data_IF_405966644517
#
_entry.id   IF_405966644517
#
_cell.length_a   1.000
_cell.length_b   1.000
_cell.length_c   1.000
_cell.angle_alpha   90.00
_cell.angle_beta   90.00
_cell.angle_gamma   90.00
#
_symmetry.space_group_name_H-M   'P 1'
#
loop_
_entity.id
_entity.type
_entity.pdbx_description
1 polymer ?
#
# COMPACT_ATOMS: atom_id res chain seq x y z
N UNK A 1 17.55 20.42 -32.76
CA UNK A 1 18.17 19.16 -33.03
C UNK A 1 16.90 18.59 -32.38
N UNK A 2 16.19 17.90 -33.48
CA UNK A 2 14.86 16.96 -33.15
C UNK A 2 15.66 15.71 -32.47
N UNK A 3 15.38 15.25 -31.08
CA UNK A 3 15.74 14.00 -31.21
C UNK A 3 14.84 12.92 -30.96
N UNK A 4 14.90 11.95 -32.19
CA UNK A 4 13.99 10.99 -32.40
C UNK A 4 13.67 10.49 -31.45
N UNK A 5 11.74 10.21 -31.24
CA UNK A 5 11.14 9.36 -30.56
C UNK A 5 11.49 8.14 -31.41
N UNK A 6 11.91 6.58 -30.41
CA UNK A 6 11.39 5.58 -30.81
C UNK A 6 10.46 4.71 -29.97
N UNK A 7 9.29 4.67 -30.42
CA UNK A 7 8.06 4.53 -29.97
C UNK A 7 7.83 3.05 -30.38
N UNK A 8 8.42 2.25 -29.25
CA UNK A 8 7.76 0.56 -29.19
C UNK A 8 7.09 0.27 -28.26
N UNK A 9 5.66 0.39 -28.44
CA UNK A 9 4.68 0.03 -27.83
C UNK A 9 3.99 -1.23 -28.07
N UNK A 10 4.42 -2.88 -28.64
CA UNK A 10 3.96 -3.45 -29.04
C UNK A 10 3.14 -4.68 -27.84
N UNK A 11 2.21 -4.60 -27.88
CA UNK A 11 1.51 -5.77 -27.17
C UNK A 11 1.87 -7.16 -27.64
N UNK A 12 2.24 -7.95 -26.73
CA UNK A 12 2.90 -8.97 -27.56
C UNK A 12 3.43 -10.00 -26.20
N UNK A 13 2.64 -11.10 -26.33
CA UNK A 13 2.96 -11.97 -25.57
C UNK A 13 4.40 -12.20 -24.80
N UNK A 14 4.74 -12.33 -23.23
CA UNK A 14 6.15 -12.25 -22.54
C UNK A 14 7.12 -13.33 -23.01
N UNK A 15 8.20 -13.06 -24.03
CA UNK A 15 9.38 -13.81 -24.11
C UNK A 15 10.39 -13.33 -22.82
N UNK A 16 10.92 -13.99 -22.15
CA UNK A 16 11.56 -13.80 -20.64
C UNK A 16 12.66 -12.90 -21.81
N UNK A 17 12.53 -11.44 -22.03
CA UNK A 17 14.03 -10.57 -22.37
C UNK A 17 14.20 -9.32 -21.05
N UNK A 18 15.55 -9.12 -20.94
CA UNK A 18 16.02 -7.83 -19.80
C UNK A 18 14.96 -6.86 -20.61
N UNK A 19 13.94 -6.52 -19.64
CA UNK A 19 13.16 -5.32 -19.39
C UNK A 19 13.96 -3.87 -19.11
N UNK A 20 15.54 -4.16 -19.04
CA UNK A 20 15.71 -2.76 -18.55
C UNK A 20 15.55 -1.16 -18.77
N UNK A 21 15.10 -0.56 -18.40
CA UNK A 21 14.65 1.25 -18.64
C UNK A 21 15.49 1.66 -17.68
N UNK A 22 16.28 2.93 -18.76
CA UNK A 22 17.27 4.04 -18.13
C UNK A 22 16.80 5.21 -18.88
N UNK A 23 15.93 6.42 -18.41
CA UNK A 23 15.10 7.18 -19.33
C UNK A 23 15.29 8.55 -18.09
N UNK A 24 15.67 9.31 -19.10
CA UNK A 24 15.97 10.82 -18.56
C UNK A 24 15.60 11.94 -19.30
N UNK A 25 14.70 12.34 -18.98
CA UNK A 25 13.50 13.71 -19.90
C UNK A 25 13.56 14.63 -19.23
N UNK A 26 13.77 16.12 -19.46
CA UNK A 26 13.49 17.40 -19.08
C UNK A 26 12.76 18.16 -20.44
N UNK A 27 11.66 19.17 -20.15
CA UNK A 27 11.09 19.98 -20.86
C UNK A 27 10.42 21.13 -20.00
N UNK A 28 10.18 22.76 -21.18
CA UNK A 28 9.38 23.48 -20.69
C UNK A 28 7.71 23.40 -21.31
N UNK A 29 7.41 22.03 -21.80
CA UNK A 29 5.91 21.82 -22.49
C UNK A 29 5.38 21.28 -21.95
N UNK A 30 4.30 22.13 -21.36
CA UNK A 30 2.96 21.74 -20.31
C UNK A 30 2.48 20.51 -20.87
N UNK A 31 2.09 20.15 -22.14
CA UNK A 31 1.29 19.22 -22.65
C UNK A 31 2.15 17.91 -23.07
N UNK A 32 3.21 18.24 -23.17
CA UNK A 32 4.23 17.14 -23.67
C UNK A 32 4.64 16.41 -22.06
N UNK A 33 4.38 17.02 -21.18
CA UNK A 33 4.95 16.65 -19.72
C UNK A 33 3.75 16.21 -19.44
N UNK A 34 2.32 16.27 -20.02
CA UNK A 34 1.13 15.80 -19.15
C UNK A 34 1.19 14.70 -20.15
N UNK A 35 1.06 14.80 -21.64
CA UNK A 35 1.47 13.43 -22.27
C UNK A 35 2.34 12.23 -21.76
N UNK A 36 3.39 12.78 -21.23
CA UNK A 36 4.23 11.88 -20.72
C UNK A 36 3.92 10.64 -19.32
N UNK A 37 3.43 11.88 -18.18
CA UNK A 37 3.09 11.88 -16.90
C UNK A 37 1.85 10.70 -17.28
N UNK A 38 0.63 11.36 -18.03
CA UNK A 38 -0.10 10.67 -18.01
C UNK A 38 -0.05 8.63 -18.64
N UNK A 39 0.95 8.75 -19.25
CA UNK A 39 1.66 7.45 -19.75
C UNK A 39 2.22 6.51 -18.65
N UNK A 40 2.54 7.39 -17.93
CA UNK A 40 3.97 6.75 -16.96
C UNK A 40 2.89 6.19 -15.58
N UNK A 41 1.98 7.16 -15.38
CA UNK A 41 1.85 7.24 -14.05
C UNK A 41 -0.31 7.24 -13.82
N UNK A 42 -0.64 6.60 -14.73
CA UNK A 42 -2.18 6.51 -15.41
C UNK A 42 -2.91 8.00 -14.98
N UNK A 43 -2.30 8.70 -15.33
CA UNK A 43 -3.11 10.16 -14.49
C UNK A 43 -4.58 10.34 -15.90
N UNK A 44 -5.78 10.03 -15.18
CA UNK A 44 -6.87 10.18 -15.71
C UNK A 44 -7.50 11.49 -15.34
N UNK A 45 -8.41 12.30 -16.64
CA UNK A 45 -8.42 13.50 -16.90
C UNK A 45 -7.82 14.34 -15.83
N UNK A 46 -6.83 14.81 -16.13
CA UNK A 46 -5.91 15.55 -15.97
C UNK A 46 -6.29 17.07 -15.91
N UNK A 47 -6.67 17.65 -14.73
CA UNK A 47 -6.49 19.26 -14.97
C UNK A 47 -5.18 19.85 -14.39
N UNK A 48 -4.38 21.14 -15.60
CA UNK A 48 -3.55 21.68 -15.00
C UNK A 48 -3.51 23.34 -15.31
N UNK A 49 -3.35 23.58 -14.47
CA UNK A 49 -3.06 25.11 -14.72
C UNK A 49 -1.35 25.60 -14.33
N UNK A 50 -1.08 26.29 -14.99
CA UNK A 50 0.31 26.83 -15.29
C UNK A 50 0.71 27.56 -13.53
N UNK A 51 1.58 27.33 -12.86
CA UNK A 51 1.54 28.00 -11.53
C UNK A 51 2.76 29.29 -11.87
N UNK A 52 3.52 29.21 -13.10
CA UNK A 52 4.89 29.43 -13.42
C UNK A 52 4.71 30.37 -14.95
N UNK A 53 5.49 31.39 -14.97
CA UNK A 53 5.71 31.54 -16.54
C UNK A 53 6.39 30.54 -17.43
N UNK A 54 7.79 30.29 -16.71
CA UNK A 54 8.66 28.81 -17.20
C UNK A 54 8.18 27.69 -17.04
N UNK A 55 7.47 26.99 -17.13
CA UNK A 55 7.08 25.73 -16.39
C UNK A 55 7.92 24.90 -16.73
N UNK A 56 8.47 24.00 -15.86
CA UNK A 56 10.08 23.29 -15.91
C UNK A 56 9.38 21.51 -15.28
N UNK A 57 9.95 20.69 -16.28
CA UNK A 57 9.30 19.64 -15.97
C UNK A 57 11.19 18.95 -16.30
N UNK A 58 11.24 17.50 -14.97
CA UNK A 58 11.91 16.47 -15.48
C UNK A 58 11.25 15.25 -14.60
N UNK A 59 12.26 14.37 -15.06
CA UNK A 59 12.11 12.86 -15.07
C UNK A 59 13.10 12.41 -15.03
N UNK A 60 13.60 11.62 -14.16
CA UNK A 60 14.59 10.42 -13.81
C UNK A 60 13.99 9.19 -13.74
N UNK A 61 14.31 7.80 -14.33
CA UNK A 61 13.42 6.79 -13.51
C UNK A 61 15.18 5.49 -14.26
N UNK A 62 14.98 4.79 -13.91
CA UNK A 62 15.81 3.43 -13.96
C UNK A 62 15.19 2.19 -13.38
N UNK A 63 15.07 0.73 -13.75
CA UNK A 63 14.73 0.11 -13.42
C UNK A 63 14.30 -0.90 -14.24
N UNK A 64 13.82 -2.21 -13.90
CA UNK A 64 13.42 -3.56 -14.70
C UNK A 64 11.88 -3.70 -14.17
N UNK A 65 11.76 -5.18 -14.57
CA UNK A 65 10.15 -5.42 -14.20
C UNK A 65 10.05 -5.97 -12.59
N UNK A 66 10.91 -6.02 -11.89
CA UNK A 66 10.68 -6.16 -10.39
C UNK A 66 10.56 -5.17 -9.36
N UNK A 67 11.52 -3.79 -9.54
CA UNK A 67 12.14 -2.93 -9.33
C UNK A 67 12.26 -1.56 -9.94
N UNK A 68 11.31 -0.40 -9.98
CA UNK A 68 11.94 0.89 -10.41
C UNK A 68 12.22 2.03 -9.56
N UNK A 69 13.29 3.12 -9.47
CA UNK A 69 13.01 4.11 -8.88
C UNK A 69 12.92 5.60 -9.79
N UNK A 70 12.25 6.30 -9.44
CA UNK A 70 11.67 7.63 -10.50
C UNK A 70 12.26 8.56 -9.66
N UNK A 71 12.08 9.25 -9.95
CA UNK A 71 12.62 11.02 -9.55
C UNK A 71 11.53 11.98 -10.72
N UNK A 72 10.82 12.62 -10.22
CA UNK A 72 9.91 13.76 -11.27
C UNK A 72 10.01 15.38 -10.84
N UNK A 73 10.40 16.28 -11.46
CA UNK A 73 9.51 17.20 -11.16
C UNK A 73 8.55 17.93 -11.82
N UNK A 74 7.66 18.55 -11.93
CA UNK A 74 6.43 19.34 -12.18
C UNK A 74 6.12 20.40 -11.74
N UNK A 75 6.63 21.67 -12.28
CA UNK A 75 6.28 22.86 -11.65
C UNK A 75 4.63 23.58 -12.15
N UNK A 76 3.48 22.71 -12.10
CA UNK A 76 2.49 23.23 -11.91
C UNK A 76 0.90 22.61 -10.71
N UNK A 77 0.40 23.38 -10.60
CA UNK A 77 -0.94 22.36 -10.23
C UNK A 77 -1.74 21.68 -11.08
N UNK A 78 -1.96 20.47 -10.69
CA UNK A 78 -2.22 19.25 -11.11
C UNK A 78 -3.14 18.56 -10.65
N UNK A 79 -4.56 18.37 -11.20
CA UNK A 79 -5.44 17.43 -10.35
C UNK A 79 -5.56 16.35 -11.09
N UNK A 80 -5.59 15.01 -10.75
CA UNK A 80 -6.35 14.09 -11.89
C UNK A 80 -6.55 12.64 -10.75
N UNK A 81 -7.16 11.67 -11.20
CA UNK A 81 -7.09 10.26 -10.80
C UNK A 81 -6.09 9.96 -11.30
N UNK A 82 -5.65 8.48 -10.46
CA UNK A 82 -4.76 7.67 -11.11
C UNK A 82 -5.23 6.34 -10.37
N UNK A 83 -4.66 5.39 -10.67
CA UNK A 83 -4.94 3.88 -10.34
C UNK A 83 -3.43 3.29 -11.10
N UNK A 84 -3.26 2.24 -10.05
CA UNK A 84 -2.25 1.41 -10.20
C UNK A 84 -2.34 0.29 -9.54
N UNK A 85 -2.35 -1.24 -10.45
CA UNK A 85 -2.68 -2.26 -10.07
C UNK A 85 -1.37 -3.37 -10.46
N UNK A 86 -0.55 -3.27 -10.94
CA UNK A 86 0.69 -3.72 -11.38
C UNK A 86 1.65 -3.61 -10.79
N UNK A 87 2.11 -2.59 -9.27
CA UNK A 87 3.24 -2.52 -8.74
C UNK A 87 2.39 -1.63 -7.09
N UNK A 88 3.28 -1.77 -6.28
CA UNK A 88 3.19 -1.03 -5.11
C UNK A 88 4.18 -0.07 -5.76
N UNK A 89 3.35 1.40 -4.98
CA UNK A 89 3.65 2.56 -4.99
C UNK A 89 4.41 3.23 -3.71
N UNK A 90 5.82 3.07 -3.50
CA UNK A 90 5.89 3.66 -2.15
C UNK A 90 6.82 5.53 -2.80
N UNK A 91 5.70 6.33 -2.76
CA UNK A 91 6.04 7.82 -2.58
C UNK A 91 6.49 8.71 -1.85
N UNK A 92 7.65 9.88 -1.54
CA UNK A 92 8.04 10.85 -0.90
C UNK A 92 7.92 12.22 -2.09
N UNK A 93 7.69 13.18 -1.12
CA UNK A 93 8.08 14.65 -1.45
C UNK A 93 9.42 15.02 -1.12
N UNK A 94 10.14 15.87 -2.20
CA UNK A 94 11.09 16.27 -2.32
C UNK A 94 10.88 18.24 -2.06
N UNK A 95 9.88 18.59 -2.64
CA UNK A 95 9.25 19.58 -2.80
C UNK A 95 7.84 19.89 -3.16
N UNK A 96 7.38 21.12 -3.11
CA UNK A 96 5.98 21.66 -3.29
C UNK A 96 4.83 20.91 -2.06
N UNK A 97 3.65 20.95 -2.71
CA UNK A 97 2.71 20.37 -1.89
C UNK A 97 1.86 18.65 -2.55
N UNK A 98 1.11 18.19 -1.78
CA UNK A 98 0.22 17.24 -2.65
C UNK A 98 -0.58 16.36 -1.22
N UNK A 99 -1.84 16.85 -2.19
CA UNK A 99 -2.87 15.91 -1.72
C UNK A 99 -3.67 14.86 -2.06
N UNK A 100 -3.67 13.49 -1.45
CA UNK A 100 -4.02 12.43 -1.86
C UNK A 100 -5.34 12.38 -1.51
N UNK A 101 -6.73 12.13 -2.18
CA UNK A 101 -8.10 11.67 -1.15
C UNK A 101 -7.78 10.18 -2.07
N UNK A 102 -8.05 9.85 -0.99
CA UNK A 102 -8.56 8.19 -0.89
C UNK A 102 -9.54 7.71 0.22
N UNK A 103 -10.90 7.04 -0.48
CA UNK A 103 -12.13 6.50 0.25
C UNK A 103 -12.03 7.79 1.26
N UNK A 104 -12.65 8.51 0.36
CA UNK A 104 -13.38 9.99 0.98
C UNK A 104 -12.64 10.73 2.38
N UNK A 105 -11.22 10.35 2.48
CA UNK A 105 -10.20 10.78 3.43
C UNK A 105 -9.05 11.49 2.70
N UNK A 106 -8.52 13.02 3.01
CA UNK A 106 -7.53 13.43 2.37
C UNK A 106 -6.56 13.68 3.03
N UNK A 107 -5.54 13.02 2.55
CA UNK A 107 -3.72 13.06 3.54
C UNK A 107 -3.55 14.31 2.59
N UNK A 108 -2.48 15.12 3.26
CA UNK A 108 -1.19 15.89 2.75
C UNK A 108 -0.10 15.29 3.27
N UNK A 109 0.52 15.03 2.12
CA UNK A 109 2.21 14.63 2.10
C UNK A 109 3.21 15.26 3.02
N UNK A 110 3.56 14.79 3.56
CA UNK A 110 4.68 15.77 4.32
C UNK A 110 5.96 15.34 3.65
N UNK A 111 7.31 17.04 3.34
CA UNK A 111 8.17 16.45 2.82
C UNK A 111 8.93 15.38 3.45
N UNK A 112 9.94 14.52 2.76
CA UNK A 112 10.66 13.26 3.43
C UNK A 112 9.88 12.22 3.46
N UNK A 113 9.00 12.17 4.06
CA UNK A 113 7.76 11.34 4.50
C UNK A 113 7.33 10.09 3.47
N UNK A 114 7.82 8.97 3.75
CA UNK A 114 7.17 7.85 2.71
C UNK A 114 5.93 7.65 2.49
N UNK A 115 5.27 7.25 1.89
CA UNK A 115 3.85 6.42 1.99
C UNK A 115 3.55 5.40 1.12
N UNK A 116 2.55 4.86 1.37
CA UNK A 116 2.18 4.07 0.12
C UNK A 116 1.31 4.52 -0.71
N UNK A 117 0.99 4.70 -1.67
CA UNK A 117 -0.37 5.17 -2.49
C UNK A 117 -1.47 3.72 -2.70
N UNK A 118 -2.20 3.74 -2.66
CA UNK A 118 -3.50 2.72 -2.72
C UNK A 118 -2.82 2.00 -4.26
N UNK A 119 -3.88 0.34 -4.09
CA UNK A 119 -3.10 -0.04 -4.75
C UNK A 119 -4.93 -1.23 -5.13
N UNK A 120 -4.52 -0.67 -6.36
CA UNK A 120 -5.66 -1.26 -7.06
C UNK A 120 -6.96 -1.10 -6.92
N UNK A 121 -6.94 0.24 -6.52
CA UNK A 121 -7.98 1.31 -6.25
C UNK A 121 -7.68 2.94 -6.84
N UNK A 122 -8.78 3.38 -7.17
CA UNK A 122 -8.38 4.66 -7.58
C UNK A 122 -8.76 6.23 -6.91
N UNK A 123 -7.77 6.94 -6.68
CA UNK A 123 -7.71 7.63 -6.08
C UNK A 123 -7.09 9.46 -6.75
N UNK A 124 -7.43 10.42 -5.81
CA UNK A 124 -7.41 11.53 -6.21
C UNK A 124 -5.85 12.16 -6.08
N UNK A 125 -5.71 12.93 -6.72
CA UNK A 125 -4.64 13.45 -6.33
C UNK A 125 -4.36 15.10 -6.61
N UNK A 126 -3.82 15.83 -5.71
CA UNK A 126 -3.84 17.24 -6.26
C UNK A 126 -2.36 17.83 -6.01
N UNK A 127 -1.60 18.03 -7.15
CA UNK A 127 -0.03 18.08 -6.69
C UNK A 127 0.23 19.72 -6.80
N UNK A 128 0.77 20.58 -6.45
CA UNK A 128 1.34 21.70 -7.02
C UNK A 128 2.98 21.90 -6.68
N UNK A 129 3.65 22.38 -7.81
CA UNK A 129 4.73 22.62 -7.91
C UNK A 129 5.87 21.44 -7.53
N UNK A 130 5.12 20.19 -7.62
CA UNK A 130 5.92 18.77 -7.03
C UNK A 130 7.03 18.49 -6.94
N UNK A 131 7.63 17.76 -6.35
CA UNK A 131 8.81 17.04 -7.16
C UNK A 131 8.96 15.89 -6.23
N UNK A 132 9.07 14.53 -6.53
CA UNK A 132 8.47 13.40 -6.25
C UNK A 132 9.13 12.77 -6.57
N UNK A 133 9.69 11.45 -5.22
CA UNK A 133 10.82 10.42 -5.94
C UNK A 133 9.54 9.00 -5.85
N UNK A 134 9.37 7.77 -6.44
CA UNK A 134 8.74 6.85 -6.66
C UNK A 134 9.50 5.52 -6.73
N UNK A 135 9.30 4.57 -5.69
CA UNK A 135 9.83 3.27 -5.59
C UNK A 135 8.21 2.38 -6.34
N UNK A 136 8.69 1.59 -7.73
CA UNK A 136 7.59 0.88 -8.09
C UNK A 136 7.98 -0.62 -7.56
N UNK A 137 7.75 -0.77 -7.19
CA UNK A 137 7.65 -2.52 -6.37
C UNK A 137 6.35 -3.27 -7.07
N UNK A 138 7.25 -4.94 -8.44
CA UNK A 138 5.97 -5.36 -8.77
C UNK A 138 5.43 -6.23 -7.76
N UNK A 139 3.93 -5.77 -8.13
CA UNK A 139 3.27 -6.90 -7.04
C UNK A 139 3.04 -8.18 -6.83
N UNK A 140 3.63 -8.98 -7.92
CA UNK A 140 3.75 -10.28 -7.80
C UNK A 140 4.77 -10.80 -6.89
N UNK A 141 6.16 -9.95 -7.69
CA UNK A 141 7.72 -10.11 -6.67
C UNK A 141 7.05 -9.95 -5.76
N UNK A 142 6.68 -8.87 -4.91
CA UNK A 142 6.73 -8.68 -3.27
C UNK A 142 5.93 -9.71 -3.13
N UNK A 143 4.49 -9.99 -3.27
CA UNK A 143 4.28 -10.91 -2.91
C UNK A 143 4.72 -12.25 -2.69
N UNK A 144 5.58 -12.52 -3.23
CA UNK A 144 6.69 -13.56 -3.55
C UNK A 144 7.23 -14.16 -2.74
N UNK A 145 7.89 -12.55 -1.98
CA UNK A 145 8.87 -12.46 -0.68
C UNK A 145 8.17 -12.69 0.11
N UNK A 146 6.53 -11.99 0.37
CA UNK A 146 5.77 -12.22 1.66
C UNK A 146 5.59 -13.51 1.66
N UNK A 147 5.55 -14.45 0.82
CA UNK A 147 4.81 -15.44 0.65
C UNK A 147 3.03 -15.15 0.81
N UNK A 148 2.27 -14.34 0.45
CA UNK A 148 1.00 -13.77 0.43
C UNK A 148 0.41 -13.39 -1.14
N UNK A 149 -0.42 -14.07 -1.45
CA UNK A 149 -1.02 -14.06 -2.80
C UNK A 149 -1.90 -12.46 -2.53
N UNK A 150 -2.43 -12.51 -1.49
CA UNK A 150 -3.45 -11.41 -1.41
C UNK A 150 -2.87 -10.31 -0.35
N UNK A 151 -1.57 -10.01 -0.35
CA UNK A 151 -0.72 -9.25 0.62
C UNK A 151 -0.77 -7.87 -0.31
N UNK A 152 -0.95 -6.72 0.48
CA UNK A 152 -1.02 -5.65 0.18
C UNK A 152 -1.10 -4.49 1.35
N UNK A 153 -0.14 -3.40 1.27
CA UNK A 153 -0.07 -2.64 2.18
C UNK A 153 -1.27 -1.44 2.60
N UNK A 154 -1.96 -1.21 4.11
CA UNK A 154 -2.36 -0.15 4.31
C UNK A 154 -2.02 0.90 3.34
N UNK A 155 -3.15 2.08 2.66
CA UNK A 155 -2.54 3.04 1.49
C UNK A 155 -2.59 4.32 2.73
N UNK A 156 -1.90 5.12 2.41
CA UNK A 156 -0.95 6.63 2.92
C UNK A 156 -0.96 6.79 4.33
N UNK A 157 -0.68 5.40 5.17
CA UNK A 157 -0.13 5.58 6.60
C UNK A 157 1.81 5.40 6.53
N UNK A 158 1.75 6.28 7.29
CA UNK A 158 3.22 6.58 7.79
C UNK A 158 3.89 5.11 8.00
N UNK A 159 5.29 5.27 7.66
CA UNK A 159 6.42 4.06 8.51
C UNK A 159 6.39 4.33 10.06
N UNK A 160 6.20 3.22 10.28
CA UNK A 160 6.76 3.26 11.92
C UNK A 160 8.11 3.81 12.14
N UNK A 161 8.83 4.16 13.24
CA UNK A 161 10.31 4.24 13.43
C UNK A 161 11.30 3.75 13.40
N UNK A 162 11.15 2.79 13.52
CA UNK A 162 11.60 1.60 12.83
C UNK A 162 11.80 0.96 11.80
N UNK A 163 10.57 1.07 11.57
CA UNK A 163 10.46 1.20 8.96
C UNK A 163 10.97 2.46 8.69
N UNK A 164 11.34 3.54 8.84
CA UNK A 164 11.68 4.58 8.38
C UNK A 164 13.17 4.64 8.38
N UNK A 165 13.42 3.77 9.49
CA UNK A 165 14.88 3.82 8.91
C UNK A 165 15.52 2.58 8.49
N UNK A 166 14.82 1.36 8.44
CA UNK A 166 15.06 0.42 7.48
C UNK A 166 15.26 1.05 6.14
N UNK A 167 13.90 1.40 5.88
CA UNK A 167 13.84 1.60 4.25
C UNK A 167 15.12 3.73 4.25
N UNK A 168 15.13 4.29 4.83
CA UNK A 168 16.47 5.26 4.76
C UNK A 168 17.43 4.66 4.32
N UNK A 169 17.65 3.19 4.98
CA UNK A 169 18.99 2.61 4.70
C UNK A 169 19.19 2.10 3.75
N UNK A 170 18.14 1.01 3.06
CA UNK A 170 17.95 1.01 1.82
C UNK A 170 18.10 1.95 0.66
N UNK A 171 17.72 2.93 0.70
CA UNK A 171 17.14 3.76 -0.61
C UNK A 171 18.65 4.64 -0.51
N UNK A 172 19.30 4.85 0.64
CA UNK A 172 20.35 5.37 0.74
C UNK A 172 21.72 4.32 0.27
N UNK A 173 21.73 3.21 0.83
CA UNK A 173 22.78 2.17 -0.01
C UNK A 173 22.38 1.72 -1.27
N UNK A 174 21.38 2.03 -2.16
CA UNK A 174 20.89 1.55 -3.72
C UNK A 174 20.68 2.18 -4.45
N UNK A 175 20.01 3.59 -4.01
CA UNK A 175 19.70 4.56 -5.03
C UNK A 175 20.62 5.32 -5.83
N UNK A 176 21.98 5.60 -5.63
CA UNK A 176 23.26 5.91 -6.26
C UNK A 176 23.40 4.70 -7.10
N UNK A 177 23.75 3.65 -6.59
CA UNK A 177 24.39 2.59 -7.43
C UNK A 177 23.24 2.18 -8.59
N UNK A 178 22.32 2.69 -8.12
CA UNK A 178 21.01 2.31 -9.22
C UNK A 178 20.56 3.14 -10.23
N UNK A 179 20.85 4.39 -9.82
CA UNK A 179 20.56 5.80 -10.84
C UNK A 179 21.86 5.58 -11.48
N UNK A 180 22.94 5.02 -11.24
CA UNK A 180 24.40 5.48 -11.77
C UNK A 180 25.03 3.94 -12.50
N UNK A 181 24.96 2.82 -12.37
CA UNK A 181 25.21 1.99 -13.22
C UNK A 181 24.12 0.45 -13.04
N UNK A 182 22.80 1.14 -13.00
CA UNK A 182 21.75 -0.08 -12.84
C UNK A 182 21.56 -0.72 -13.62
N UNK A 183 22.02 -0.62 -15.04
CA UNK A 183 21.88 -0.60 -16.55
C UNK A 183 23.13 -1.85 -16.73
N UNK A 184 23.80 -2.04 -15.96
CA UNK A 184 25.10 -2.53 -16.05
C UNK A 184 25.12 -3.75 -15.09
N UNK A 185 24.37 -3.93 -14.04
CA UNK A 185 24.03 -4.47 -12.99
C UNK A 185 23.70 -5.83 -13.60
N UNK A 186 24.01 -7.19 -12.92
CA UNK A 186 23.92 -8.46 -13.51
C UNK A 186 22.15 -8.62 -13.21
N UNK A 187 21.62 -9.76 -13.58
CA UNK A 187 19.93 -9.88 -13.23
C UNK A 187 20.07 -10.75 -11.58
N UNK A 188 21.06 -11.24 -11.09
CA UNK A 188 21.43 -11.72 -9.48
C UNK A 188 21.37 -10.34 -8.90
N UNK A 189 22.42 -9.76 -9.26
CA UNK A 189 22.65 -7.83 -8.26
C UNK A 189 20.71 -7.39 -8.39
N UNK A 190 20.23 -7.44 -9.43
CA UNK A 190 18.55 -6.51 -9.32
C UNK A 190 18.17 -7.20 -8.49
N UNK A 191 18.13 -8.30 -8.49
CA UNK A 191 17.03 -8.87 -7.62
C UNK A 191 17.71 -8.88 -6.07
N UNK A 192 18.60 -9.46 -5.95
CA UNK A 192 19.02 -9.00 -4.41
C UNK A 192 18.82 -7.32 -4.10
N UNK A 193 18.96 -6.43 -4.97
CA UNK A 193 18.84 -4.73 -4.59
C UNK A 193 16.87 -5.04 -4.22
N UNK A 194 16.03 -5.62 -5.17
CA UNK A 194 14.31 -5.57 -5.69
C UNK A 194 13.80 -5.99 -4.09
N UNK A 195 14.91 -7.49 -3.68
CA UNK A 195 14.34 -8.16 -2.06
C UNK A 195 14.52 -7.52 -1.26
N UNK A 196 15.71 -6.37 -1.17
CA UNK A 196 16.07 -6.09 -0.15
C UNK A 196 15.21 -4.55 -0.09
N UNK A 197 14.32 -3.53 -1.35
CA UNK A 197 13.62 -2.90 -1.19
C UNK A 197 12.09 -3.37 -0.78
N UNK A 198 12.20 -4.54 -1.16
CA UNK A 198 10.86 -5.37 -0.95
C UNK A 198 10.65 -5.98 0.69
N UNK A 199 11.65 -6.17 1.37
CA UNK A 199 11.84 -6.50 2.63
C UNK A 199 11.46 -5.06 3.73
N UNK A 200 12.60 -4.07 3.38
CA UNK A 200 12.67 -2.80 3.77
C UNK A 200 10.90 -2.01 3.50
N UNK A 201 9.87 -2.04 2.53
CA UNK A 201 8.72 -1.79 2.54
C UNK A 201 8.12 -2.64 3.17
N UNK A 202 8.01 -4.00 3.72
CA UNK A 202 7.08 -4.92 4.22
C UNK A 202 7.49 -4.18 6.25
N UNK A 203 8.86 -3.83 6.45
CA UNK A 203 9.25 -3.48 7.63
C UNK A 203 8.42 -2.33 8.33
N UNK A 204 8.88 -1.12 7.28
CA UNK A 204 8.12 -0.02 7.32
C UNK A 204 6.74 0.44 7.25
N UNK A 205 5.87 -0.42 6.49
CA UNK A 205 4.53 -0.54 6.33
C UNK A 205 3.84 -1.33 7.06
N UNK A 206 2.47 -0.69 7.31
CA UNK A 206 1.60 -1.64 7.61
C UNK A 206 0.88 -2.42 6.15
N UNK A 207 0.83 -3.78 6.66
CA UNK A 207 -0.23 -4.73 5.89
C UNK A 207 -1.51 -3.87 5.90
N UNK A 208 -2.05 -3.96 4.49
CA UNK A 208 -3.99 -3.68 4.66
C UNK A 208 -4.51 -4.80 5.46
N UNK A 209 -4.80 -5.35 6.62
CA UNK A 209 -6.26 -5.75 6.73
C UNK A 209 -7.09 -6.77 5.91
N UNK A 210 -6.73 -7.77 5.59
CA UNK A 210 -7.45 -8.69 4.89
C UNK A 210 -9.01 -8.24 4.51
N UNK A 211 -9.42 -7.77 5.77
CA UNK A 211 -11.06 -7.22 5.80
C UNK A 211 -11.08 -6.01 4.99
N UNK A 212 -10.19 -4.80 4.58
CA UNK A 212 -10.18 -3.80 3.96
C UNK A 212 -10.48 -4.42 2.27
N UNK A 213 -9.97 -5.66 1.79
CA UNK A 213 -10.19 -5.98 0.15
C UNK A 213 -11.82 -6.39 0.32
N UNK A 214 -12.19 -6.34 0.86
CA UNK A 214 -13.72 -7.13 0.53
C UNK A 214 -15.11 -5.98 0.17
N UNK A 215 -14.30 -4.91 0.48
CA UNK A 215 -15.61 -4.01 0.32
C UNK A 215 -15.16 -3.16 -1.21
N UNK A 216 -15.46 -3.81 -2.13
CA UNK A 216 -14.70 -3.10 -3.55
C UNK A 216 -16.29 -2.27 -3.69
N UNK A 217 -15.81 -1.42 -4.15
CA UNK A 217 -17.12 0.02 -4.71
C UNK A 217 -16.82 1.57 -3.99
N UNK A 218 -17.64 1.93 -4.86
CA UNK A 218 -17.42 3.74 -4.18
C UNK A 218 -19.31 4.20 -4.34
N UNK A 219 -19.39 4.79 -3.46
CA UNK A 219 -20.85 5.12 -2.58
C UNK A 219 -21.10 5.03 -1.22
N UNK A 220 -22.07 6.01 -0.36
CA UNK A 220 -22.28 6.45 0.69
C UNK A 220 -22.49 5.12 1.37
N UNK A 221 -23.00 3.63 0.99
CA UNK A 221 -23.24 2.06 1.56
C UNK A 221 -21.93 1.75 2.05
N UNK A 222 -21.17 2.11 0.86
CA UNK A 222 -19.17 1.03 0.95
C UNK A 222 -18.74 2.11 2.07
N UNK A 223 -18.86 3.47 2.17
CA UNK A 223 -18.22 3.68 3.74
C UNK A 223 -18.41 3.69 4.77
N UNK A 224 -20.03 3.22 4.87
CA UNK A 224 -20.51 3.34 5.83
C UNK A 224 -20.04 1.44 6.31
N UNK A 225 -19.76 0.66 5.53
CA UNK A 225 -19.03 -0.62 6.01
C UNK A 225 -17.66 -0.26 6.13
N UNK A 226 -17.30 0.65 5.33
CA UNK A 226 -15.42 0.86 5.78
C UNK A 226 -15.37 1.12 6.80
N UNK A 227 -16.32 2.49 7.48
CA UNK A 227 -16.09 2.52 8.77
C UNK A 227 -16.71 1.74 10.10
N UNK A 228 -17.49 0.73 9.85
CA UNK A 228 -17.72 -0.11 10.73
C UNK A 228 -16.26 -1.38 10.77
N UNK A 229 -15.45 -1.59 9.87
CA UNK A 229 -14.36 -1.94 9.42
C UNK A 229 -13.21 -1.73 10.31
N UNK A 230 -13.02 -0.69 9.83
CA UNK A 230 -12.20 0.76 10.61
C UNK A 230 -11.98 0.57 11.82
N UNK A 231 -13.45 0.72 12.62
CA UNK A 231 -13.65 0.76 13.67
C UNK A 231 -13.57 -0.32 14.64
N UNK A 232 -14.30 -1.23 14.58
CA UNK A 232 -13.95 -3.16 14.56
C UNK A 232 -12.55 -2.64 15.21
N UNK A 233 -11.25 -2.86 13.78
CA UNK A 233 -10.06 -3.20 13.50
C UNK A 233 -9.79 -2.46 15.23
N UNK A 234 -9.57 -1.09 15.29
CA UNK A 234 -9.55 -0.11 16.17
C UNK A 234 -9.57 -0.20 17.70
N UNK A 235 -11.06 -0.58 17.68
CA UNK A 235 -11.08 -1.21 18.94
C UNK A 235 -11.55 -2.74 19.24
N UNK A 236 -11.15 -3.75 18.44
CA UNK A 236 -10.90 -5.11 18.56
C UNK A 236 -10.63 -5.83 19.82
N UNK A 237 -9.89 -5.26 20.77
CA UNK A 237 -9.30 -5.59 22.28
C UNK A 237 -10.63 -4.71 23.13
N UNK A 238 -11.13 -3.93 22.51
CA UNK A 238 -11.92 -3.11 23.83
C UNK A 238 -13.42 -4.02 23.90
N UNK A 239 -14.29 -3.69 24.91
CA UNK A 239 -15.52 -4.18 25.14
C UNK A 239 -16.44 -3.87 24.14
N UNK A 240 -16.65 -4.16 22.90
CA UNK A 240 -17.63 -3.73 21.95
C UNK A 240 -18.16 -4.71 21.81
N UNK A 241 -19.59 -4.12 20.92
CA UNK A 241 -20.51 -5.06 20.26
C UNK A 241 -21.16 -4.09 18.79
N UNK A 242 -22.01 -4.78 18.47
CA UNK A 242 -22.96 -4.33 17.13
C UNK A 242 -23.76 -3.21 17.66
N UNK A 243 -23.65 -2.48 18.91
CA UNK A 243 -24.49 -1.14 18.83
C UNK A 243 -23.27 -0.40 18.99
N UNK A 244 -22.15 -0.41 19.30
CA UNK A 244 -21.21 0.84 18.96
C UNK A 244 -20.20 0.57 17.49
N UNK A 245 -20.49 -1.17 17.27
CA UNK A 245 -19.99 -0.83 15.70
C UNK A 245 -20.87 -0.23 14.71
N UNK A 246 -22.32 -0.52 14.94
CA UNK A 246 -22.89 0.04 14.29
C UNK A 246 -22.72 1.84 14.38
N UNK A 247 -23.17 2.44 15.48
CA UNK A 247 -23.01 3.63 15.74
C UNK A 247 -21.97 4.51 15.59
N UNK A 248 -20.47 3.57 14.87
CA UNK A 248 -19.19 4.33 14.95
C UNK A 248 -19.83 4.42 13.14
N UNK A 249 -20.52 3.63 12.45
CA UNK A 249 -20.61 3.76 11.07
C UNK A 249 -21.85 4.30 10.04
N UNK A 250 -22.38 4.86 11.69
CA UNK A 250 -23.55 5.93 11.29
C UNK A 250 -24.90 4.84 10.79
N UNK A 251 -24.89 3.80 11.40
CA UNK A 251 -26.29 2.61 11.06
C UNK A 251 -26.55 2.51 12.52
N UNK A 252 -28.18 2.10 11.91
CA UNK A 252 -28.71 1.29 12.83
C UNK A 252 -28.21 -0.67 13.47
N UNK A 253 -28.60 -0.98 14.53
CA UNK A 253 -27.75 -2.41 14.69
C UNK A 253 -28.00 -3.26 13.42
N UNK A 254 -29.65 -2.97 12.87
CA UNK A 254 -29.92 -3.70 12.17
C UNK A 254 -29.74 -3.20 10.54
N UNK A 255 -29.31 -2.08 10.63
CA UNK A 255 -29.16 -1.67 9.43
C UNK A 255 -27.49 -2.00 8.86
N UNK A 256 -26.77 -2.19 10.10
CA UNK A 256 -24.89 -2.13 9.87
C UNK A 256 -25.58 -4.46 9.63
N UNK A 257 -26.28 -4.81 10.49
CA UNK A 257 -26.65 -6.37 10.00
C UNK A 257 -26.66 -6.44 8.38
N UNK A 258 -27.60 -6.22 7.74
CA UNK A 258 -28.12 -6.23 6.53
C UNK A 258 -26.89 -5.62 5.75
N UNK A 259 -26.17 -4.57 5.62
CA UNK A 259 -24.95 -3.97 4.79
C UNK A 259 -23.84 -5.26 5.33
N UNK A 260 -23.16 -5.36 6.39
CA UNK A 260 -22.38 -6.82 6.58
C UNK A 260 -22.57 -7.46 5.86
N UNK A 261 -24.01 -8.33 5.49
CA UNK A 261 -24.04 -9.21 5.16
C UNK A 261 -24.10 -9.55 3.89
N UNK A 262 -24.83 -8.33 2.93
CA UNK A 262 -24.75 -7.99 2.06
C UNK A 262 -23.36 -7.93 1.20
N UNK A 263 -22.39 -7.25 1.85
CA UNK A 263 -21.21 -6.75 1.12
C UNK A 263 -20.71 -7.51 1.70
N UNK A 264 -20.08 -8.39 2.63
CA UNK A 264 -19.18 -9.08 3.31
C UNK A 264 -19.61 -11.12 3.68
N UNK A 265 -20.98 -10.92 3.53
CA UNK A 265 -21.70 -11.84 3.57
C UNK A 265 -21.14 -12.77 5.41
N UNK A 266 -21.34 -11.70 6.03
CA UNK A 266 -20.88 -11.79 7.74
C UNK A 266 -22.02 -11.21 8.37
N UNK A 267 -21.90 -11.78 9.76
CA UNK A 267 -22.41 -10.98 10.99
C UNK A 267 -21.38 -9.88 11.69
N UNK A 268 -21.99 -8.38 12.19
CA UNK A 268 -21.00 -7.80 13.25
C UNK A 268 -20.15 -9.04 14.43
N UNK A 269 -21.02 -9.79 14.74
CA UNK A 269 -20.27 -10.60 15.60
C UNK A 269 -19.26 -11.71 14.66
N UNK A 270 -19.34 -12.08 13.94
CA UNK A 270 -18.18 -13.10 13.02
C UNK A 270 -17.19 -12.13 12.98
N UNK A 271 -17.40 -10.56 12.36
CA UNK A 271 -16.50 -10.13 11.78
C UNK A 271 -15.54 -9.96 13.23
N UNK A 272 -16.32 -9.10 14.05
CA UNK A 272 -15.79 -9.08 15.37
C UNK A 272 -14.79 -9.89 15.83
N UNK A 273 -15.33 -11.34 15.90
CA UNK A 273 -14.70 -12.66 16.23
C UNK A 273 -13.29 -12.87 15.28
N UNK A 274 -13.46 -12.62 14.08
CA UNK A 274 -12.51 -12.62 13.22
C UNK A 274 -11.34 -11.61 13.45
N UNK A 275 -11.69 -10.61 13.37
CA UNK A 275 -10.24 -9.59 13.70
C UNK A 275 -9.61 -10.04 14.74
N UNK A 276 -10.50 -10.05 16.25
CA UNK A 276 -9.83 -10.68 17.49
C UNK A 276 -8.61 -12.28 17.05
N UNK A 277 -9.43 -13.37 16.56
CA UNK A 277 -8.64 -14.37 16.04
C UNK A 277 -7.37 -13.99 15.40
N UNK A 278 -7.66 -12.79 14.58
CA UNK A 278 -6.21 -12.37 13.49
C UNK A 278 -5.25 -12.12 14.10
N UNK A 279 -5.71 -10.77 14.74
CA UNK A 279 -4.44 -10.26 15.97
C UNK A 279 -4.33 -11.09 17.35
N UNK A 280 -4.40 -12.21 17.70
CA UNK A 280 -4.21 -13.32 18.53
C UNK A 280 -3.42 -14.14 18.06
N UNK A 281 -3.49 -14.20 16.63
CA UNK A 281 -2.41 -15.19 15.96
C UNK A 281 -1.08 -14.47 15.85
N UNK A 282 -1.65 -13.36 15.37
CA UNK A 282 -0.18 -12.04 14.90
C UNK A 282 0.56 -12.10 16.80
N UNK A 283 0.05 -11.78 17.57
CA UNK A 283 0.77 -11.78 18.85
C UNK A 283 1.19 -13.04 19.51
N UNK A 284 0.53 -14.52 19.08
CA UNK A 284 0.75 -16.00 19.29
C UNK A 284 2.48 -15.77 18.63
N UNK A 285 2.60 -15.15 16.83
CA UNK A 285 3.68 -15.37 16.37
C UNK A 285 4.88 -14.83 16.74
N UNK A 286 4.26 -13.62 17.20
CA UNK A 286 5.31 -12.54 18.02
C UNK A 286 5.78 -12.58 19.46
N UNK A 287 5.01 -13.78 20.26
CA UNK A 287 5.57 -13.53 21.27
C UNK A 287 6.49 -14.81 21.74
N UNK A 288 7.23 -14.53 22.87
CA UNK A 288 8.28 -15.50 23.28
C UNK A 288 7.52 -16.61 24.17
N UNK A 289 8.09 -17.88 24.20
CA UNK A 289 7.09 -18.97 25.15
C UNK A 289 7.60 -18.55 26.81
N UNK A 290 8.80 -18.06 26.87
CA UNK A 290 8.71 -18.16 28.10
C UNK A 290 8.40 -16.70 29.11
N UNK A 291 7.87 -15.74 28.33
CA UNK A 291 7.62 -14.44 28.81
C UNK A 291 5.62 -14.51 28.34
N UNK A 292 4.91 -15.52 27.65
CA UNK A 292 3.45 -15.50 26.95
C UNK A 292 2.68 -16.38 27.44
N UNK A 293 2.02 -16.42 27.59
CA UNK A 293 0.65 -16.91 27.78
C UNK A 293 0.22 -17.35 26.41
N UNK A 294 -0.79 -18.55 26.13
CA UNK A 294 -1.89 -19.02 24.40
C UNK A 294 -3.27 -18.06 25.56
N UNK A 295 -3.22 -18.33 26.86
CA UNK A 295 -4.34 -18.36 27.69
C UNK A 295 -4.49 -16.13 27.94
N UNK A 296 -3.15 -15.86 28.29
CA UNK A 296 -3.13 -14.47 28.26
C UNK A 296 -3.42 -13.40 26.99
N UNK A 297 -2.86 -14.15 25.60
CA UNK A 297 -3.29 -13.35 24.69
C UNK A 297 -4.81 -13.69 24.11
N UNK A 298 -5.22 -14.71 24.75
CA UNK A 298 -6.83 -14.84 24.27
C UNK A 298 -7.55 -14.29 25.37
N UNK A 299 -7.40 -13.52 26.42
CA UNK A 299 -7.60 -12.82 27.21
C UNK A 299 -7.70 -11.36 26.79
N UNK A 300 -6.71 -11.00 26.14
CA UNK A 300 -6.04 -10.04 25.57
C UNK A 300 -7.26 -9.60 24.23
N UNK A 301 -7.27 -10.61 23.65
CA UNK A 301 -8.07 -10.26 22.79
C UNK A 301 -9.76 -10.66 23.04
N UNK A 302 -9.91 -10.29 24.46
CA UNK A 302 -11.47 -10.43 24.63
C UNK A 302 -12.06 -12.00 24.58
N UNK A 303 -11.17 -12.99 24.42
CA UNK A 303 -11.93 -14.39 24.70
C UNK A 303 -11.99 -15.10 26.15
N UNK A 304 -13.35 -14.65 26.55
CA UNK A 304 -13.43 -15.28 27.48
C UNK A 304 -13.41 -16.57 28.15
N UNK A 305 -13.40 -17.39 26.97
CA UNK A 305 -13.30 -18.92 27.18
C UNK A 305 -12.27 -19.43 26.02
N UNK A 306 -11.14 -20.44 26.96
CA UNK A 306 -10.34 -20.89 26.62
C UNK A 306 -10.57 -22.19 25.04
N UNK A 307 -10.85 -22.56 25.68
CA UNK A 307 -11.63 -24.09 24.70
C UNK A 307 -12.77 -23.57 23.56
N UNK A 308 -13.18 -22.58 23.56
CA UNK A 308 -13.86 -22.58 22.70
C UNK A 308 -12.87 -21.14 22.05
N UNK A 309 -12.04 -20.00 22.24
CA UNK A 309 -10.78 -19.58 21.26
C UNK A 309 -10.04 -20.84 20.42
N UNK A 310 -9.46 -21.90 21.44
CA UNK A 310 -8.32 -22.95 20.50
C UNK A 310 -9.27 -23.90 19.40
N UNK A 311 -11.14 -24.14 19.85
CA UNK A 311 -11.42 -24.55 18.82
C UNK A 311 -12.03 -23.72 17.70
N UNK A 312 -12.15 -22.52 17.83
CA UNK A 312 -12.45 -21.52 16.75
C UNK A 312 -11.00 -20.55 15.97
N UNK A 313 -10.36 -21.13 16.61
CA UNK A 313 -8.86 -20.65 16.54
C UNK A 313 -8.01 -22.04 15.03
N UNK A 314 -8.47 -23.14 15.41
CA UNK A 314 -8.16 -24.03 14.55
C UNK A 314 -8.82 -24.40 13.68
N UNK A 315 -10.27 -24.22 14.17
CA UNK A 315 -10.99 -23.76 12.70
C UNK A 315 -10.76 -22.99 11.57
N UNK A 316 -10.24 -21.79 11.85
CA UNK A 316 -9.91 -20.78 10.98
C UNK A 316 -8.44 -20.83 10.75
N UNK A 317 -7.24 -21.60 11.07
CA UNK A 317 -6.32 -21.63 10.91
C UNK A 317 -5.48 -22.90 10.48
N UNK A 318 -6.61 -24.06 11.27
CA UNK A 318 -5.61 -25.23 10.91
C UNK A 318 -4.98 -25.63 11.89
N UNK A 319 -4.47 -24.94 13.18
CA UNK A 319 -3.08 -25.31 13.78
C UNK A 319 -4.04 -24.64 15.13
N UNK A 320 -3.28 -25.19 15.97
CA UNK A 320 -3.57 -24.87 17.57
C UNK A 320 -2.52 -23.91 17.42
N UNK A 321 -3.33 -22.88 18.62
CA UNK A 321 -2.70 -21.60 19.03
C UNK A 321 -1.19 -21.92 20.03
N UNK A 322 -1.62 -22.90 20.54
CA UNK A 322 0.11 -23.62 20.82
C UNK A 322 1.26 -23.94 19.98
N UNK A 323 0.22 -24.01 19.15
CA UNK A 323 1.20 -24.70 17.79
C UNK A 323 2.01 -23.44 17.09
N UNK A 324 1.21 -22.17 16.66
CA UNK A 324 1.11 -20.72 16.26
C UNK A 324 2.27 -20.54 17.59
N UNK A 325 2.49 -20.65 18.75
CA UNK A 325 3.75 -19.44 19.36
C UNK A 325 4.84 -20.78 19.61
N UNK A 326 4.48 -21.90 19.34
CA UNK A 326 6.01 -22.83 19.06
C UNK A 326 6.43 -22.95 17.76
N UNK A 327 6.24 -22.32 16.91
CA UNK A 327 6.63 -22.10 15.05
C UNK A 327 7.96 -21.37 15.34
N UNK A 328 8.76 -20.87 16.21
CA UNK A 328 9.59 -20.55 16.03
C UNK A 328 11.09 -21.05 16.89
#
# INVERSE_FOLDING_TARGET
MVATMDTRHSGGACSVGDTRYSRRIAGTDVDQALAFFTGDYDFRSPAVRRTHRDTRWDFAGVGDELLSLRSSRFLVDLRSDSRVDDAFLVAWMRSGSSTITYGGTSVELEPGVPVVLPFADTYELHHRDIGLNLVHLDAGFLRSVVGEDDFAFEALRRPTADGMRAWQSVVRAYSSTWLDVGHELTAVARRDIAEAFATAAVAAFPERSRWRTTVTGSGPEHERVRRALEYVHEHARDAIGTPEIAAAAGLSPRGLQQSLRRHLDQTPGDLLRGVRLDGARADLLRGDRDDTSVADIARAWGFGHLGRFSATYRARFGELPSESLRAR
#
